data_IF_359821946593
#
_entry.id   IF_359821946593
#
_cell.length_a   1.000
_cell.length_b   1.000
_cell.length_c   1.000
_cell.angle_alpha   90.00
_cell.angle_beta   90.00
_cell.angle_gamma   90.00
#
_symmetry.space_group_name_H-M   'P 1'
#
loop_
_entity.id
_entity.type
_entity.pdbx_description
1 polymer ?
#
# COMPACT_ATOMS: atom_id res chain seq x y z
N UNK A 1 0.11 -40.43 -14.86
CA UNK A 1 -0.12 -39.80 -13.59
C UNK A 1 0.68 -39.46 -12.50
N UNK A 2 1.81 -39.93 -12.44
CA UNK A 2 2.35 -39.11 -11.20
C UNK A 2 3.00 -37.80 -11.27
N UNK A 3 2.92 -37.47 -11.98
CA UNK A 3 3.75 -36.48 -12.68
C UNK A 3 3.10 -34.93 -11.99
N UNK A 4 1.56 -35.28 -12.15
CA UNK A 4 0.97 -33.78 -11.97
C UNK A 4 0.64 -34.31 -10.50
N UNK A 5 1.00 -34.88 -9.51
CA UNK A 5 0.71 -35.43 -7.92
C UNK A 5 2.23 -34.12 -7.41
N UNK A 6 3.52 -34.51 -7.70
CA UNK A 6 4.21 -33.92 -7.40
C UNK A 6 4.34 -32.29 -7.85
N UNK A 7 3.88 -31.83 -9.23
CA UNK A 7 3.89 -30.05 -9.29
C UNK A 7 2.31 -29.63 -8.22
N UNK A 8 1.50 -30.39 -7.86
CA UNK A 8 0.59 -29.83 -7.12
C UNK A 8 1.16 -29.66 -5.38
N UNK A 9 2.02 -31.07 -5.38
CA UNK A 9 2.24 -30.55 -3.63
C UNK A 9 3.65 -29.55 -3.85
N UNK A 10 4.14 -28.94 -4.74
CA UNK A 10 5.53 -27.97 -4.70
C UNK A 10 4.39 -26.78 -4.26
N UNK A 11 3.31 -26.36 -5.34
CA UNK A 11 2.47 -25.41 -5.87
C UNK A 11 1.84 -25.01 -3.49
N UNK A 12 1.43 -26.35 -3.58
CA UNK A 12 0.84 -26.41 -2.08
C UNK A 12 1.92 -25.58 -1.31
N UNK A 13 2.93 -26.22 -0.93
CA UNK A 13 4.14 -25.57 -0.07
C UNK A 13 4.60 -23.97 -0.67
N UNK A 14 4.52 -23.85 -1.70
CA UNK A 14 4.34 -22.52 -2.05
C UNK A 14 3.66 -21.98 -1.28
N UNK A 15 2.27 -21.83 -1.66
CA UNK A 15 0.84 -21.31 -1.14
C UNK A 15 1.42 -21.30 0.47
N UNK A 16 1.64 -22.21 1.27
CA UNK A 16 1.79 -22.28 2.57
C UNK A 16 3.26 -21.09 2.61
N UNK A 17 4.14 -21.21 2.30
CA UNK A 17 5.29 -20.38 2.59
C UNK A 17 4.85 -19.03 2.62
N UNK A 18 4.14 -18.80 1.04
CA UNK A 18 3.72 -17.09 1.07
C UNK A 18 3.10 -16.64 2.03
N UNK A 19 1.93 -17.22 2.15
CA UNK A 19 1.43 -17.07 3.37
C UNK A 19 1.15 -16.82 4.25
N UNK A 20 2.03 -17.33 4.84
CA UNK A 20 3.02 -17.01 6.32
C UNK A 20 3.90 -16.56 6.52
N UNK A 21 4.54 -15.99 5.39
CA UNK A 21 5.53 -14.68 5.34
C UNK A 21 4.83 -13.69 5.08
N UNK A 22 3.34 -13.66 4.21
CA UNK A 22 2.60 -12.28 4.11
C UNK A 22 1.96 -12.03 5.65
N UNK A 23 1.54 -13.15 6.20
CA UNK A 23 0.42 -12.82 7.65
C UNK A 23 1.99 -12.51 8.66
N UNK A 24 3.14 -12.66 8.54
CA UNK A 24 4.13 -12.23 9.76
C UNK A 24 4.46 -10.69 9.23
N UNK A 25 4.07 -10.73 8.28
CA UNK A 25 4.72 -9.24 7.07
C UNK A 25 3.90 -8.40 8.08
N UNK A 26 2.73 -8.50 7.92
CA UNK A 26 1.30 -7.83 8.32
C UNK A 26 1.10 -7.55 9.40
N UNK A 27 1.43 -8.26 10.30
CA UNK A 27 1.16 -8.44 11.84
C UNK A 27 1.75 -7.05 12.21
N UNK A 28 0.73 -6.63 13.30
CA UNK A 28 0.77 -5.40 14.03
C UNK A 28 0.95 -4.48 13.12
N UNK A 29 0.85 -3.90 11.75
CA UNK A 29 1.24 -2.71 11.08
C UNK A 29 0.02 -1.98 11.19
N UNK A 30 0.56 -0.82 11.04
CA UNK A 30 -0.56 0.73 11.15
C UNK A 30 -0.66 1.29 9.79
N UNK A 31 -1.84 1.10 9.08
CA UNK A 31 -2.10 1.34 7.58
C UNK A 31 -3.24 2.83 8.06
N UNK A 32 -2.78 3.67 6.99
CA UNK A 32 -3.94 4.56 7.12
C UNK A 32 -4.64 4.96 5.73
N UNK A 33 -5.71 4.54 5.67
CA UNK A 33 -6.62 4.69 4.46
C UNK A 33 -7.35 5.93 4.17
N UNK A 34 -6.64 6.82 2.86
CA UNK A 34 -7.01 7.89 2.91
C UNK A 34 -8.15 8.04 1.63
N UNK A 35 -9.32 8.55 1.90
CA UNK A 35 -10.32 8.23 0.72
C UNK A 35 -11.66 8.75 0.83
N UNK A 36 -12.25 9.73 -0.39
CA UNK A 36 -13.69 10.33 0.17
C UNK A 36 -14.96 9.29 -0.09
N UNK A 37 -14.48 8.25 -1.01
CA UNK A 37 -15.20 7.21 -0.97
C UNK A 37 -15.06 6.12 0.09
N UNK A 38 -16.41 6.02 0.69
CA UNK A 38 -16.62 4.88 1.76
C UNK A 38 -16.64 3.56 1.63
N UNK A 39 -16.78 3.04 0.79
CA UNK A 39 -16.72 1.44 0.15
C UNK A 39 -15.09 0.92 -0.06
N UNK A 40 -14.37 1.84 -0.48
CA UNK A 40 -12.80 1.89 -1.08
C UNK A 40 -12.28 1.86 0.92
N UNK A 41 -12.67 2.60 1.32
CA UNK A 41 -11.78 2.75 2.88
C UNK A 41 -12.54 1.40 3.49
N UNK A 42 -13.47 0.78 3.51
CA UNK A 42 -14.31 -0.29 3.90
C UNK A 42 -13.45 -1.55 3.50
N UNK A 43 -13.09 -1.32 1.91
CA UNK A 43 -13.08 -2.48 1.44
C UNK A 43 -10.66 -2.40 1.93
N UNK A 44 -10.19 -1.48 1.91
CA UNK A 44 -8.89 -1.40 2.20
C UNK A 44 -9.02 -2.64 3.54
N UNK A 45 -10.06 -1.25 4.89
CA UNK A 45 -10.20 -2.46 6.09
C UNK A 45 -10.40 -3.65 5.91
N UNK A 46 -11.52 -4.16 5.17
CA UNK A 46 -12.00 -5.77 5.01
C UNK A 46 -10.58 -6.40 4.96
N UNK A 47 -9.51 -5.98 3.77
CA UNK A 47 -8.68 -6.76 2.99
C UNK A 47 -7.27 -6.77 4.19
N UNK A 48 -7.11 -5.97 5.43
CA UNK A 48 -6.33 -5.88 5.74
C UNK A 48 -6.37 -6.26 7.81
N UNK A 49 -7.55 -6.14 8.16
CA UNK A 49 -8.32 -6.39 9.40
C UNK A 49 -7.76 -7.96 9.69
N UNK A 50 -8.00 -8.87 8.49
CA UNK A 50 -7.57 -10.51 9.30
C UNK A 50 -6.41 -10.73 9.26
N UNK A 51 -5.28 -9.55 9.27
CA UNK A 51 -3.95 -10.00 9.00
C UNK A 51 -3.54 -9.04 10.14
N UNK A 52 -3.82 -9.10 11.41
CA UNK A 52 -3.81 -8.17 12.52
C UNK A 52 -3.63 -6.86 12.55
N UNK A 53 -3.80 -6.24 11.71
CA UNK A 53 -3.43 -4.82 11.40
C UNK A 53 -4.39 -3.75 11.97
N UNK A 54 -3.72 -2.83 12.49
CA UNK A 54 -4.29 -1.39 12.73
C UNK A 54 -4.69 -0.57 11.40
N UNK A 55 -6.01 -0.97 11.01
CA UNK A 55 -6.29 0.31 10.12
C UNK A 55 -6.98 1.37 10.80
N UNK A 56 -6.50 2.60 9.94
CA UNK A 56 -7.15 4.19 10.43
C UNK A 56 -7.86 4.59 9.18
N UNK A 57 -8.98 4.86 9.08
CA UNK A 57 -9.37 5.37 7.84
C UNK A 57 -9.57 7.04 7.95
N UNK A 58 -9.16 8.23 6.93
CA UNK A 58 -9.68 9.24 6.66
C UNK A 58 -9.97 9.83 5.59
N UNK A 59 -11.07 10.92 5.28
CA UNK A 59 -11.56 11.49 4.14
C UNK A 59 -11.13 12.54 3.70
N UNK A 60 -9.98 13.44 4.27
CA UNK A 60 -10.17 14.36 3.58
C UNK A 60 -8.23 14.31 3.80
N UNK A 61 -7.71 15.07 2.96
CA UNK A 61 -5.87 15.67 3.78
C UNK A 61 -5.64 15.78 4.42
N UNK A 62 -6.75 16.64 5.21
CA UNK A 62 -6.67 17.22 6.52
C UNK A 62 -6.67 16.34 7.80
N UNK A 63 -7.74 15.03 7.62
CA UNK A 63 -7.70 15.02 8.59
C UNK A 63 -6.70 13.67 8.42
N UNK A 64 -6.48 13.03 7.36
CA UNK A 64 -5.03 12.19 7.32
C UNK A 64 -3.83 12.87 7.95
N UNK A 65 -3.83 14.02 7.57
CA UNK A 65 -1.86 14.94 8.02
C UNK A 65 -2.07 14.36 9.48
N UNK A 66 -3.53 15.34 10.51
CA UNK A 66 -3.42 14.73 11.63
C UNK A 66 -3.62 13.54 12.33
N UNK A 67 -3.78 12.49 11.66
CA UNK A 67 -3.89 11.23 11.96
C UNK A 67 -2.37 10.68 11.73
N UNK A 68 -1.94 11.15 10.92
CA UNK A 68 -0.40 10.57 10.78
C UNK A 68 0.40 11.35 11.50
N UNK A 69 0.73 11.96 12.01
CA UNK A 69 1.61 12.63 13.29
C UNK A 69 0.83 12.07 14.29
N UNK A 70 -0.27 11.88 14.92
CA UNK A 70 -0.73 10.89 15.99
C UNK A 70 -0.85 9.65 15.64
N UNK A 71 -0.90 8.52 15.28
CA UNK A 71 -0.78 7.58 14.86
C UNK A 71 0.73 6.69 14.28
N UNK A 72 1.44 7.58 13.76
CA UNK A 72 2.79 7.23 13.35
C UNK A 72 2.64 6.10 12.11
N UNK A 73 1.62 5.70 11.04
CA UNK A 73 1.38 4.87 10.32
C UNK A 73 3.03 3.69 9.91
N UNK A 74 2.92 2.86 9.60
CA UNK A 74 3.88 2.46 8.58
C UNK A 74 3.28 2.48 6.66
N UNK A 75 2.49 2.27 6.79
CA UNK A 75 1.79 2.38 5.03
C UNK A 75 0.54 3.57 5.58
N UNK A 76 0.72 4.51 4.32
CA UNK A 76 -0.28 4.99 3.74
C UNK A 76 -0.43 4.29 2.63
N UNK A 77 -2.36 4.37 2.31
CA UNK A 77 -2.79 4.19 0.98
C UNK A 77 -4.12 5.50 1.24
N UNK A 78 -3.65 6.04 -0.03
CA UNK A 78 -4.46 6.98 0.07
C UNK A 78 -4.60 7.48 -2.15
N UNK A 79 -6.05 8.03 -1.89
CA UNK A 79 -6.75 8.50 -3.24
C UNK A 79 -6.05 9.31 -3.72
N UNK A 80 -6.02 10.01 -4.98
CA UNK A 80 -5.71 11.62 -5.74
C UNK A 80 -6.50 12.40 -5.24
N UNK A 81 -7.93 12.00 -5.59
CA UNK A 81 -9.28 13.00 -5.65
C UNK A 81 -9.76 13.10 -4.54
N UNK A 82 -9.10 14.39 -3.70
CA UNK A 82 -9.91 13.99 -2.53
C UNK A 82 -10.77 15.58 -2.33
N UNK A 83 -11.67 15.41 -1.15
CA UNK A 83 -12.11 17.01 -1.16
C UNK A 83 -11.73 18.34 -0.98
N UNK A 84 -10.77 18.57 -0.39
CA UNK A 84 -9.80 19.05 0.21
C UNK A 84 -8.65 19.71 -0.76
N UNK A 85 -7.51 19.35 -0.58
CA UNK A 85 -6.52 19.00 -1.43
C UNK A 85 -6.64 17.58 -2.06
N UNK A 86 -5.43 17.98 -3.15
CA UNK A 86 -5.14 16.60 -3.77
C UNK A 86 -4.57 15.47 -2.98
N UNK A 87 -4.05 14.39 -3.30
CA UNK A 87 -3.00 13.08 -2.68
C UNK A 87 -1.72 13.84 -3.24
N UNK A 88 -1.53 14.45 -4.24
CA UNK A 88 -0.36 15.10 -4.39
C UNK A 88 0.57 15.92 -3.17
N UNK A 89 -0.61 16.53 -3.03
CA UNK A 89 -0.32 17.68 -1.89
C UNK A 89 0.02 17.20 -0.42
N UNK A 90 -0.41 16.22 -0.10
CA UNK A 90 -0.77 15.20 1.29
C UNK A 90 0.54 14.73 1.21
N UNK A 91 1.00 14.06 0.25
CA UNK A 91 2.39 13.00 -0.01
C UNK A 91 3.36 14.25 0.07
N UNK A 92 3.21 15.32 -0.62
CA UNK A 92 4.37 16.48 -0.31
C UNK A 92 4.55 16.71 0.75
N UNK A 93 3.56 17.29 1.59
CA UNK A 93 3.50 17.45 3.10
C UNK A 93 4.03 16.37 4.24
N UNK A 94 3.72 15.37 3.94
CA UNK A 94 4.43 14.17 4.35
C UNK A 94 5.91 14.26 4.34
N UNK A 95 6.52 14.25 3.10
CA UNK A 95 7.94 14.39 2.91
C UNK A 95 8.82 15.42 3.61
N UNK A 96 8.62 16.50 3.74
CA UNK A 96 8.96 17.99 4.47
C UNK A 96 9.10 17.18 6.11
N UNK A 97 8.56 15.92 6.51
CA UNK A 97 8.78 15.75 8.18
C UNK A 97 9.66 14.94 8.31
N UNK A 98 10.52 15.40 9.17
CA UNK A 98 12.14 14.58 9.67
C UNK A 98 11.44 13.38 10.14
N UNK A 99 12.63 12.40 9.81
CA UNK A 99 12.92 11.30 10.53
C UNK A 99 11.93 10.13 9.25
N UNK A 100 11.62 9.45 10.45
CA UNK A 100 10.92 8.00 9.79
C UNK A 100 9.55 8.33 9.22
N UNK A 101 8.81 9.38 9.82
CA UNK A 101 7.59 9.97 9.08
C UNK A 101 7.35 10.41 7.76
N UNK A 102 8.63 10.90 7.50
CA UNK A 102 9.03 11.55 6.46
C UNK A 102 8.96 10.62 5.44
N UNK A 103 9.51 9.21 5.97
CA UNK A 103 10.02 8.20 4.85
C UNK A 103 8.55 7.22 4.68
N UNK A 104 7.77 7.13 5.54
CA UNK A 104 6.35 5.97 5.56
C UNK A 104 6.09 5.65 4.14
N UNK A 105 6.01 4.18 3.67
CA UNK A 105 5.54 3.82 2.29
C UNK A 105 4.57 4.14 2.14
N UNK A 106 4.01 4.67 1.02
CA UNK A 106 2.44 5.66 0.68
C UNK A 106 2.54 4.37 -0.85
N UNK A 107 1.63 4.35 -1.18
CA UNK A 107 0.41 3.90 -2.03
C UNK A 107 -0.36 4.71 -3.14
N UNK A 108 -0.58 5.09 -4.00
CA UNK A 108 -1.63 5.83 -4.59
C UNK A 108 -2.47 4.75 -5.12
N UNK A 109 -3.81 4.57 -4.65
CA UNK A 109 -5.00 4.14 -5.24
C UNK A 109 -5.95 4.60 -5.09
N UNK A 110 -6.00 4.55 -6.87
CA UNK A 110 -6.82 5.46 -7.90
C UNK A 110 -7.36 5.03 -8.91
N UNK A 111 -8.25 5.98 -9.40
CA UNK A 111 -9.10 5.54 -10.96
C UNK A 111 -8.12 5.95 -12.05
N UNK A 112 -7.11 7.31 -12.06
CA UNK A 112 -6.18 7.09 -12.96
C UNK A 112 -5.19 6.31 -13.61
N UNK A 113 -5.54 6.01 -15.05
CA UNK A 113 -4.59 4.94 -15.21
C UNK A 113 -2.90 4.96 -16.55
N UNK A 114 -3.67 6.33 -16.70
CA UNK A 114 -2.12 7.20 -17.48
C UNK A 114 -1.31 7.33 -17.00
N UNK A 115 -0.40 7.33 -17.85
CA UNK A 115 1.47 7.64 -17.35
C UNK A 115 1.66 8.61 -16.78
N UNK A 116 1.26 9.73 -17.40
CA UNK A 116 1.38 10.93 -16.94
C UNK A 116 1.08 11.06 -15.47
N UNK A 117 -0.82 10.34 -14.80
CA UNK A 117 -0.70 10.62 -13.44
C UNK A 117 -0.04 9.58 -12.37
N UNK A 118 0.95 8.89 -13.23
CA UNK A 118 1.88 7.79 -12.53
C UNK A 118 3.02 8.41 -12.01
N UNK A 119 3.76 9.25 -13.25
CA UNK A 119 5.11 10.08 -13.05
C UNK A 119 4.87 11.27 -12.17
N UNK A 120 3.55 11.76 -11.88
CA UNK A 120 3.16 12.78 -10.89
C UNK A 120 3.21 12.24 -9.40
N UNK A 121 2.48 11.48 -9.21
CA UNK A 121 2.75 10.83 -8.00
C UNK A 121 3.73 10.18 -7.44
N UNK A 122 4.53 9.30 -8.32
CA UNK A 122 6.34 9.03 -8.00
C UNK A 122 6.96 10.75 -7.86
N UNK A 123 6.90 11.51 -8.37
CA UNK A 123 7.25 12.75 -8.10
C UNK A 123 7.00 13.30 -7.37
N UNK A 124 5.94 13.38 -6.93
CA UNK A 124 5.80 13.78 -5.72
C UNK A 124 5.62 13.31 -3.96
N UNK A 125 6.39 11.61 -4.48
CA UNK A 125 6.93 11.16 -3.75
C UNK A 125 5.81 9.58 -2.89
N UNK A 126 5.32 9.48 -4.04
CA UNK A 126 4.67 7.92 -3.89
C UNK A 126 5.32 6.89 -3.64
N UNK A 127 5.70 5.99 -3.08
CA UNK A 127 6.46 4.30 -3.17
C UNK A 127 5.99 3.30 -4.43
N UNK A 128 4.21 3.73 -4.74
CA UNK A 128 3.92 2.84 -5.71
C UNK A 128 2.40 3.26 -5.82
N UNK A 129 1.86 2.89 -6.99
CA UNK A 129 0.67 3.46 -7.67
C UNK A 129 -0.49 1.66 -8.50
N UNK A 130 -1.65 1.67 -7.85
CA UNK A 130 -2.32 1.02 -7.78
C UNK A 130 -3.67 1.91 -8.36
N UNK A 131 -3.96 1.30 -9.74
CA UNK A 131 -5.32 1.51 -10.10
C UNK A 131 -6.63 0.96 -9.65
N UNK A 132 -7.31 1.43 -9.12
CA UNK A 132 -8.93 1.08 -9.18
C UNK A 132 -9.91 0.46 -10.09
N UNK A 133 -10.50 -0.52 -10.32
CA UNK A 133 -10.50 -1.46 -9.33
C UNK A 133 -9.44 -2.07 -9.17
N UNK A 134 -8.69 -2.77 -7.82
CA UNK A 134 -7.62 -3.33 -7.78
C UNK A 134 -8.26 -4.81 -6.92
N UNK A 135 -7.16 -5.59 -7.45
CA UNK A 135 -7.43 -6.84 -7.23
C UNK A 135 -6.40 -7.46 -5.30
N UNK A 136 -7.29 -7.62 -4.23
CA UNK A 136 -7.52 -7.75 -3.24
C UNK A 136 -6.29 -8.32 -2.84
N UNK A 137 -5.52 -9.38 -3.52
CA UNK A 137 -4.39 -10.32 -3.49
C UNK A 137 -2.85 -9.30 -3.78
N UNK A 138 -3.06 -8.39 -4.34
CA UNK A 138 -2.08 -7.59 -5.05
C UNK A 138 -1.71 -6.45 -4.29
N UNK A 139 -2.56 -5.89 -3.53
CA UNK A 139 -2.58 -4.93 -2.66
C UNK A 139 -2.41 -5.47 -1.30
N UNK A 140 -2.62 -6.71 -1.18
CA UNK A 140 -1.78 -7.56 -0.14
C UNK A 140 -0.54 -7.61 -0.03
N UNK A 141 0.08 -8.18 -1.53
CA UNK A 141 1.07 -8.54 -1.56
C UNK A 141 2.13 -7.14 -1.72
N UNK A 142 1.47 -6.19 -2.16
CA UNK A 142 2.38 -4.86 -2.55
C UNK A 142 2.74 -4.39 -0.81
N UNK A 143 1.83 -4.04 -0.26
CA UNK A 143 1.60 -4.11 1.24
C UNK A 143 3.09 -5.13 1.94
N UNK A 144 2.59 -6.07 2.35
CA UNK A 144 3.66 -6.75 2.61
C UNK A 144 5.11 -6.36 2.32
N UNK A 145 5.90 -6.42 0.82
CA UNK A 145 6.77 -6.17 0.36
C UNK A 145 7.51 -4.69 1.18
N UNK A 146 6.48 -3.90 0.92
CA UNK A 146 7.11 -2.37 1.62
C UNK A 146 7.37 -2.69 2.91
N UNK A 147 6.60 -3.13 3.60
CA UNK A 147 6.57 -3.10 5.16
C UNK A 147 8.10 -4.01 5.60
N UNK A 148 8.29 -5.12 4.36
CA UNK A 148 9.64 -5.98 4.40
C UNK A 148 10.47 -4.93 4.63
N UNK A 149 10.37 -3.96 3.17
CA UNK A 149 11.19 -3.14 2.72
C UNK A 149 11.94 -2.54 3.72
N UNK A 150 10.85 -2.08 4.40
CA UNK A 150 11.00 -0.93 5.70
C UNK A 150 11.83 -1.88 7.10
N UNK A 151 11.56 -3.08 6.92
CA UNK A 151 11.66 -4.20 8.16
C UNK A 151 13.06 -4.15 7.95
N UNK A 152 14.15 -4.29 6.90
CA UNK A 152 15.06 -5.22 6.73
C UNK A 152 15.83 -4.09 6.21
N UNK A 153 15.60 -2.53 5.79
CA UNK A 153 16.43 -1.33 5.16
C UNK A 153 16.86 -2.32 4.07
N UNK A 154 15.75 -2.80 2.86
CA UNK A 154 16.39 -3.07 1.53
C UNK A 154 16.49 -2.32 1.06
N UNK A 155 17.46 -2.16 -0.11
CA UNK A 155 17.77 -1.45 -0.99
C UNK A 155 17.11 -1.91 -2.05
N UNK A 156 15.76 -1.95 -2.96
CA UNK A 156 15.37 -2.61 -4.05
C UNK A 156 16.37 -1.74 -5.26
N UNK A 157 16.93 -2.63 -6.44
CA UNK A 157 17.23 -1.90 -7.48
C UNK A 157 15.98 -0.88 -7.89
N UNK A 158 16.59 0.19 -8.47
CA UNK A 158 15.93 1.08 -9.02
C UNK A 158 14.52 0.82 -10.13
N UNK A 159 14.79 -0.35 -10.71
CA UNK A 159 13.62 -0.95 -12.04
C UNK A 159 12.80 -1.44 -11.10
N UNK A 160 12.90 -1.85 -9.84
CA UNK A 160 11.99 -2.51 -8.42
C UNK A 160 11.58 -1.24 -7.51
N UNK A 161 12.30 0.13 -7.63
CA UNK A 161 12.15 0.77 -6.54
C UNK A 161 10.71 1.80 -6.47
N UNK A 162 10.06 1.76 -7.65
CA UNK A 162 8.56 1.95 -7.86
C UNK A 162 7.57 0.87 -8.64
N UNK A 163 6.53 0.11 -7.94
CA UNK A 163 5.73 -0.85 -8.09
C UNK A 163 4.55 0.14 -9.19
N UNK A 164 4.19 -0.25 -10.00
CA UNK A 164 2.88 0.32 -10.68
C UNK A 164 2.60 -0.59 -11.11
N UNK A 165 0.74 -0.80 -10.75
CA UNK A 165 -0.02 -2.04 -10.89
C UNK A 165 -1.13 -1.50 -11.72
N UNK A 166 -1.22 -1.52 -12.56
CA UNK A 166 -1.98 -0.90 -13.86
C UNK A 166 -3.10 -1.89 -14.39
N UNK A 167 -4.45 -1.52 -13.94
CA UNK A 167 -5.47 -2.76 -14.35
C UNK A 167 -5.76 -2.33 -15.94
N UNK A 168 -5.71 -3.48 -17.18
CA UNK A 168 -6.40 -2.80 -18.60
C UNK A 168 -8.03 -2.66 -18.40
#
# INVERSE_FOLDING_TARGET
>A
MALNHCENQSIDIYNQFKHRITSQALNGLKILAVDNNVDSLELVRFIFEPYNTQVVLAKTTSEAFQKITQLQPNILISEIFLPDEDGYSLIHKVRTIKGKLGQISAIALTTLAYQKAINLAFNAGFSSYITKPCNPDSLVELVSILALKQAYNLILPEEQSNIALVTQ
#
